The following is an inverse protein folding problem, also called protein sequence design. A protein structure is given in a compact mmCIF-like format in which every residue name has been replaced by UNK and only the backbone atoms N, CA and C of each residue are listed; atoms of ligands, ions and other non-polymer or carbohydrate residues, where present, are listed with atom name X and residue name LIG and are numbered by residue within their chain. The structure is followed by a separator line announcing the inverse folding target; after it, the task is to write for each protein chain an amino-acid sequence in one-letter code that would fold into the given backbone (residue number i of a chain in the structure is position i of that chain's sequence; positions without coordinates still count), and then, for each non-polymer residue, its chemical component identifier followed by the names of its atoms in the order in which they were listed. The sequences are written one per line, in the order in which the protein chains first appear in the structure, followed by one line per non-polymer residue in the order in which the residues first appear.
data_IF_976886154918
#
_entry.id   IF_976886154918
#
_cell.length_a   1.000
_cell.length_b   1.000
_cell.length_c   1.000
_cell.angle_alpha   90.00
_cell.angle_beta   90.00
_cell.angle_gamma   90.00
#
_symmetry.space_group_name_H-M   'P 1'
#
loop_
_entity.id
_entity.type
_entity.pdbx_description
1 polymer ?
#
# COMPACT_ATOMS: atom_id res chain seq x y z
N UNK A 1 -3.30 -9.22 2.98
CA UNK A 1 -4.50 -10.33 2.95
C UNK A 1 -3.82 -11.02 4.37
N UNK A 2 -4.73 -12.07 4.85
CA UNK A 2 -4.35 -13.09 5.93
C UNK A 2 -2.54 -13.74 6.11
N UNK A 3 -2.05 -13.68 4.97
CA UNK A 3 -0.30 -13.82 4.50
C UNK A 3 0.13 -12.84 5.18
N UNK A 4 0.15 -11.97 4.94
CA UNK A 4 0.56 -10.22 4.98
C UNK A 4 0.75 -9.67 3.67
N UNK A 5 0.89 -10.41 1.97
CA UNK A 5 0.63 -10.17 1.00
C UNK A 5 -0.30 -8.61 1.09
N UNK A 6 0.38 -7.42 0.67
CA UNK A 6 -0.13 -7.00 -0.13
C UNK A 6 -1.22 -6.97 -0.94
N UNK A 7 -2.57 -6.37 -1.09
CA UNK A 7 -3.23 -6.50 -2.34
C UNK A 7 -4.37 -5.60 -2.66
N UNK A 8 -5.05 -5.31 -3.26
CA UNK A 8 -5.97 -4.51 -3.39
C UNK A 8 -5.41 -2.71 -3.30
N UNK A 9 -4.29 -2.44 -3.59
CA UNK A 9 -3.90 -0.75 -3.86
C UNK A 9 -4.36 0.03 -4.91
N UNK A 10 -4.72 0.82 -3.86
CA UNK A 10 -5.33 2.07 -4.45
C UNK A 10 -5.37 3.20 -4.20
N UNK A 11 -4.91 4.61 -4.74
CA UNK A 11 -4.51 5.78 -5.12
C UNK A 11 -5.65 6.61 -4.36
N UNK A 12 -5.20 7.13 -3.24
CA UNK A 12 -6.55 8.64 -2.69
C UNK A 12 -5.92 9.11 -2.69
N UNK A 13 -5.07 9.94 -3.55
CA UNK A 13 -5.20 11.55 -3.73
C UNK A 13 -3.72 10.95 -5.21
N UNK A 14 -3.79 11.67 -6.07
CA UNK A 14 -3.35 11.54 -7.13
C UNK A 14 -2.26 12.00 -7.11
N UNK A 15 -0.70 12.30 -7.54
CA UNK A 15 0.31 13.05 -7.72
C UNK A 15 0.01 14.07 -8.83
N UNK A 16 0.34 15.76 -8.16
CA UNK A 16 0.10 16.37 -9.81
C UNK A 16 1.67 16.18 -10.46
N UNK A 17 0.81 16.45 -11.78
CA UNK A 17 1.72 17.13 -13.19
C UNK A 17 2.40 15.49 -13.35
N UNK A 18 2.49 14.36 -12.81
CA UNK A 18 3.19 13.44 -13.45
C UNK A 18 2.41 11.91 -13.04
N UNK A 19 1.21 11.13 -13.84
CA UNK A 19 0.88 9.78 -13.03
C UNK A 19 1.73 8.87 -13.37
N UNK A 20 2.95 8.75 -13.40
CA UNK A 20 3.69 7.65 -13.53
C UNK A 20 4.31 7.58 -12.05
N UNK A 21 4.23 8.46 -11.07
CA UNK A 21 4.54 8.68 -10.04
C UNK A 21 3.68 7.75 -9.42
N UNK A 22 2.21 7.73 -9.48
CA UNK A 22 1.00 6.76 -8.96
C UNK A 22 1.43 5.67 -8.88
N UNK A 23 1.74 5.19 -10.55
CA UNK A 23 1.81 3.91 -10.95
C UNK A 23 3.38 3.42 -9.87
N UNK A 24 4.20 3.74 -10.22
CA UNK A 24 5.75 3.34 -9.38
C UNK A 24 5.29 3.50 -7.83
N UNK A 25 4.20 4.26 -7.29
CA UNK A 25 4.19 4.28 -5.96
C UNK A 25 3.53 2.33 -5.81
N UNK A 26 2.46 2.54 -6.63
CA UNK A 26 1.27 0.96 -6.59
C UNK A 26 2.23 -0.28 -6.78
N UNK A 27 3.00 0.02 -7.70
CA UNK A 27 3.78 -1.51 -7.78
C UNK A 27 4.91 -1.66 -7.21
N UNK A 28 5.70 -0.42 -6.30
CA UNK A 28 6.31 -0.69 -5.07
C UNK A 28 5.51 -1.32 -3.92
N UNK A 29 4.60 -0.48 -3.58
CA UNK A 29 3.68 -1.25 -2.67
C UNK A 29 3.42 -2.74 -2.68
N UNK A 30 2.31 -2.67 -3.69
CA UNK A 30 2.72 -4.30 -4.12
C UNK A 30 3.54 -5.55 -3.46
N UNK A 31 4.75 -5.04 -3.87
CA UNK A 31 5.97 -5.82 -3.64
C UNK A 31 6.01 -6.23 -2.43
N UNK A 32 5.93 -5.05 -1.19
CA UNK A 32 5.79 -5.07 0.11
C UNK A 32 4.85 -6.83 0.48
N UNK A 33 5.47 -6.81 2.15
CA UNK A 33 5.18 -7.84 3.15
C UNK A 33 5.20 -7.58 4.43
N UNK A 34 3.87 -7.83 4.87
CA UNK A 34 3.71 -7.19 6.19
C UNK A 34 3.72 -8.59 7.17
N UNK A 35 3.41 -8.55 8.52
CA UNK A 35 3.39 -9.76 9.25
C UNK A 35 1.79 -9.64 9.05
N UNK A 36 1.48 -10.98 9.22
CA UNK A 36 0.06 -10.91 9.56
C UNK A 36 -0.91 -10.38 10.92
N UNK A 37 -1.82 -9.67 10.69
CA UNK A 37 -2.47 -9.37 11.66
C UNK A 37 -3.48 -10.38 12.06
N UNK A 38 -3.20 -10.25 13.46
CA UNK A 38 -3.43 -11.62 14.17
C UNK A 38 -4.62 -11.39 15.60
N UNK A 39 -6.00 -11.68 15.78
CA UNK A 39 -7.16 -11.60 16.26
C UNK A 39 -7.58 -12.73 17.07
N UNK A 40 -7.66 -12.47 18.50
CA UNK A 40 -8.32 -14.23 19.02
C UNK A 40 -7.79 -15.27 18.67
N UNK A 41 -5.96 -15.11 17.81
CA UNK A 41 -5.21 -16.56 17.45
C UNK A 41 -5.49 -16.47 15.69
N UNK A 42 -6.60 -15.80 15.53
CA UNK A 42 -6.79 -16.14 13.77
C UNK A 42 -6.47 -14.56 12.82
N UNK A 43 -5.58 -15.19 11.84
CA UNK A 43 -5.17 -13.52 11.11
C UNK A 43 -6.21 -13.47 10.14
N UNK A 44 -6.35 -12.26 10.50
CA UNK A 44 -7.33 -11.43 9.74
C UNK A 44 -6.87 -10.60 8.46
N UNK A 45 -7.49 -9.89 7.65
CA UNK A 45 -7.34 -8.87 6.18
C UNK A 45 -7.50 -7.70 7.26
N UNK A 46 -6.59 -6.44 6.67
CA UNK A 46 -6.86 -5.32 7.24
C UNK A 46 -6.65 -4.59 6.26
N UNK A 47 -6.99 -3.10 6.57
CA UNK A 47 -6.65 -2.08 5.46
C UNK A 47 -5.51 -1.27 6.13
N UNK A 48 -4.98 -0.25 5.37
CA UNK A 48 -4.05 -0.24 5.72
C UNK A 48 -3.77 1.16 4.85
N UNK A 49 -3.91 2.88 4.96
CA UNK A 49 -3.67 3.91 4.76
C UNK A 49 -1.78 4.36 4.95
N UNK A 50 -1.41 4.87 4.13
CA UNK A 50 -0.37 5.48 3.96
C UNK A 50 0.27 6.69 3.28
N UNK A 51 0.31 7.73 3.45
CA UNK A 51 0.85 9.15 3.00
C UNK A 51 1.99 9.29 2.68
N UNK A 52 2.35 9.64 1.16
CA UNK A 52 3.89 9.66 1.22
C UNK A 52 4.03 11.15 0.07
N UNK A 53 4.70 12.02 1.24
CA UNK A 53 5.50 13.62 0.50
C UNK A 53 6.40 13.61 -0.26
N UNK A 54 5.97 13.19 -1.47
CA UNK A 54 7.29 13.27 -2.88
C UNK A 54 7.25 14.69 -3.16
N UNK A 55 8.95 14.96 -3.55
CA UNK A 55 9.21 16.51 -4.04
C UNK A 55 10.38 15.82 -5.11
N UNK A 56 10.22 16.04 -6.71
CA UNK A 56 11.86 16.46 -6.86
C UNK A 56 12.55 17.56 -7.01
N UNK A 57 13.80 17.36 -6.89
CA UNK A 57 14.86 18.79 -7.21
C UNK A 57 14.97 18.96 -8.70
#
# INVERSE_FOLDING_TARGET
DTKGKVVDVKTKTKFPGDPQVDKIIRDTIKKWRFKPFVVGGKPVKTCTERTFKIKFK
#
